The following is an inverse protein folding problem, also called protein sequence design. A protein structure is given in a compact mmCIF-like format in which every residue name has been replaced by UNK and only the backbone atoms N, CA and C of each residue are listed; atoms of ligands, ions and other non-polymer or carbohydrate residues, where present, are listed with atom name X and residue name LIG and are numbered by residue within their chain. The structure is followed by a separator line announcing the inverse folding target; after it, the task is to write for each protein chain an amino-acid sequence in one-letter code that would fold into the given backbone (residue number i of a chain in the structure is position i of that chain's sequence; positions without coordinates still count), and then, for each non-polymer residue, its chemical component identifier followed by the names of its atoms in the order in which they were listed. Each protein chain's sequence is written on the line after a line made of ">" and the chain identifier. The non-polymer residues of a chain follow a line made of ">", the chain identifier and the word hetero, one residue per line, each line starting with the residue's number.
data_IF_193299217117
#
_entry.id   IF_193299217117
#
_cell.length_a   1.000
_cell.length_b   1.000
_cell.length_c   1.000
_cell.angle_alpha   90.00
_cell.angle_beta   90.00
_cell.angle_gamma   90.00
#
_symmetry.space_group_name_H-M   'P 1'
#
loop_
_entity.id
_entity.type
_entity.pdbx_description
1 polymer ?
#
# COMPACT_ATOMS: atom_id res chain seq x y z
N UNK A 1 -7.43 -2.51 33.19
CA UNK A 1 -7.79 -2.29 31.64
C UNK A 1 -7.80 -1.62 31.22
N UNK A 2 -9.02 -0.03 31.39
CA UNK A 2 -8.08 1.19 30.60
C UNK A 2 -6.97 1.85 30.95
N UNK A 3 -6.57 1.83 32.52
CA UNK A 3 -5.30 1.97 32.51
C UNK A 3 -4.19 1.07 32.77
N UNK A 4 -4.12 0.08 32.43
CA UNK A 4 -2.90 -1.28 32.17
C UNK A 4 -2.81 -0.59 30.69
N UNK A 5 -3.30 -0.16 29.64
CA UNK A 5 -3.03 0.02 28.12
C UNK A 5 -2.71 1.56 28.23
N UNK A 6 -2.72 1.87 29.27
CA UNK A 6 -1.95 3.63 29.21
C UNK A 6 -0.43 3.30 29.72
N UNK A 7 0.06 2.77 30.50
CA UNK A 7 1.35 2.82 31.23
C UNK A 7 2.01 2.19 30.26
N UNK A 8 1.72 0.92 29.82
CA UNK A 8 2.44 0.00 28.50
C UNK A 8 2.88 0.80 27.57
N UNK A 9 1.99 1.95 27.02
CA UNK A 9 2.35 2.89 25.88
C UNK A 9 3.04 3.84 25.68
N UNK A 10 3.15 4.60 27.70
CA UNK A 10 4.26 5.50 27.61
C UNK A 10 5.78 5.10 27.50
N UNK A 11 5.90 3.99 27.85
CA UNK A 11 7.39 3.25 27.83
C UNK A 11 7.88 3.06 26.48
N UNK A 12 6.74 2.73 25.23
CA UNK A 12 6.20 2.04 24.18
C UNK A 12 7.28 3.08 23.01
N UNK A 13 5.85 4.70 23.50
CA UNK A 13 6.41 5.31 22.62
C UNK A 13 7.43 6.31 22.66
N UNK A 14 7.91 6.66 24.12
CA UNK A 14 9.05 7.24 24.00
C UNK A 14 10.79 6.49 23.16
N UNK A 15 10.57 5.16 23.51
CA UNK A 15 11.71 4.85 22.88
C UNK A 15 11.53 4.58 21.44
N UNK A 16 10.00 4.43 21.12
CA UNK A 16 9.86 4.76 19.11
C UNK A 16 10.19 6.47 19.18
N UNK A 17 9.84 7.30 20.09
CA UNK A 17 10.26 8.60 19.74
C UNK A 17 11.99 8.80 19.26
N UNK A 18 12.22 8.45 20.19
CA UNK A 18 14.00 8.88 20.06
C UNK A 18 14.45 8.08 18.48
N UNK A 19 13.85 7.02 18.12
CA UNK A 19 14.21 6.71 16.79
C UNK A 19 13.72 7.38 15.83
N UNK A 20 12.73 7.56 15.19
CA UNK A 20 11.75 7.99 14.94
C UNK A 20 12.14 9.79 14.21
N UNK A 21 12.68 10.24 15.73
CA UNK A 21 12.59 12.56 15.51
C UNK A 21 13.87 12.57 15.76
N UNK A 22 15.37 11.80 15.08
CA UNK A 22 16.19 12.56 14.33
C UNK A 22 16.18 12.50 12.79
N UNK A 23 16.04 14.04 12.74
CA UNK A 23 15.85 14.83 11.29
C UNK A 23 17.26 14.52 11.26
N UNK A 24 17.95 14.56 10.16
CA UNK A 24 18.99 14.17 8.91
C UNK A 24 19.58 15.18 9.52
N UNK A 25 21.09 15.27 9.90
CA UNK A 25 21.76 15.87 10.09
C UNK A 25 22.11 16.84 8.07
N UNK A 26 21.71 17.81 7.71
CA UNK A 26 22.76 18.52 6.52
C UNK A 26 24.22 18.44 6.51
N UNK A 27 24.79 17.21 6.91
CA UNK A 27 26.11 17.40 7.00
C UNK A 27 27.03 16.02 5.61
N UNK A 28 27.75 16.57 5.06
CA UNK A 28 28.70 15.79 4.03
C UNK A 28 29.28 14.87 4.54
N UNK A 29 29.14 13.42 4.69
CA UNK A 29 29.42 12.96 4.75
C UNK A 29 31.35 12.43 3.85
N UNK A 30 32.26 12.64 4.69
CA UNK A 30 33.44 12.39 4.66
C UNK A 30 33.90 11.62 6.11
N UNK A 31 33.14 10.32 6.37
CA UNK A 31 34.13 9.66 7.43
C UNK A 31 33.99 8.52 7.23
N UNK A 32 35.68 8.27 8.03
CA UNK A 32 36.13 6.87 7.59
C UNK A 32 35.50 5.70 8.29
N UNK A 33 35.67 4.78 7.19
CA UNK A 33 35.58 3.20 7.94
C UNK A 33 35.77 2.12 9.04
N UNK A 34 33.71 2.04 9.75
CA UNK A 34 34.10 1.23 10.48
C UNK A 34 32.67 0.62 10.78
N UNK A 35 31.44 1.28 10.35
CA UNK A 35 29.87 1.34 10.26
C UNK A 35 29.27 0.71 9.18
N UNK A 36 29.40 -0.78 9.29
CA UNK A 36 29.11 -1.20 7.70
C UNK A 36 27.03 -1.69 8.68
N UNK A 37 27.01 -1.64 10.05
CA UNK A 37 25.65 -2.04 10.24
C UNK A 37 24.72 -0.72 10.30
N UNK A 38 25.21 0.74 9.99
CA UNK A 38 24.04 1.40 9.91
C UNK A 38 23.05 1.18 8.01
N UNK A 39 23.93 0.61 6.81
CA UNK A 39 23.64 0.68 5.61
C UNK A 39 22.43 -0.59 6.19
N UNK A 40 22.42 -1.92 6.20
CA UNK A 40 21.56 -2.53 6.40
C UNK A 40 20.47 -1.97 7.42
N UNK A 41 20.41 -1.13 8.40
CA UNK A 41 19.26 -0.54 8.86
C UNK A 41 18.63 0.25 8.46
N UNK A 42 18.94 1.03 7.44
CA UNK A 42 18.32 2.35 6.39
C UNK A 42 17.42 0.97 5.19
N UNK A 43 18.16 -0.31 5.17
CA UNK A 43 17.52 -1.23 3.88
C UNK A 43 16.04 -1.69 4.47
N UNK A 44 16.15 -1.73 5.85
CA UNK A 44 14.93 -2.75 6.57
C UNK A 44 14.17 -2.03 7.10
N UNK A 45 14.21 -0.65 7.09
CA UNK A 45 13.41 0.22 7.79
C UNK A 45 12.08 0.03 7.21
N UNK A 46 11.44 -0.59 5.97
CA UNK A 46 10.50 -0.32 5.44
C UNK A 46 9.86 -2.12 6.56
N UNK A 47 10.58 -3.01 7.01
CA UNK A 47 9.91 -3.78 7.89
C UNK A 47 8.90 -3.73 8.31
N UNK A 48 9.22 -2.27 9.76
CA UNK A 48 8.43 -2.06 10.49
C UNK A 48 7.79 -1.02 10.31
N UNK A 49 7.73 -0.49 8.93
CA UNK A 49 6.81 0.81 8.58
C UNK A 49 5.33 0.22 8.53
N UNK A 50 5.36 -1.06 7.70
CA UNK A 50 4.22 -1.08 7.06
C UNK A 50 3.03 -1.42 8.34
N UNK A 51 3.40 -2.32 9.32
CA UNK A 51 2.59 -3.09 10.77
C UNK A 51 2.35 -1.61 11.50
N UNK A 52 3.54 -0.21 11.57
CA UNK A 52 2.73 0.61 12.01
C UNK A 52 1.94 1.08 11.08
N UNK A 53 2.00 1.61 10.31
CA UNK A 53 0.50 2.10 9.15
C UNK A 53 -0.56 1.49 9.04
N UNK A 54 -0.76 -0.19 9.35
CA UNK A 54 -1.86 -0.60 9.39
C UNK A 54 -2.30 -0.65 11.58
N UNK A 55 -1.38 -0.55 11.79
CA UNK A 55 -1.79 -0.33 13.41
C UNK A 55 -2.15 0.88 13.15
N UNK A 56 -1.63 2.30 13.28
CA UNK A 56 -2.43 3.24 13.19
C UNK A 56 -3.85 3.45 12.29
N UNK A 57 -3.76 2.76 11.07
CA UNK A 57 -5.48 3.03 10.28
C UNK A 57 -6.06 2.03 11.42
N UNK A 58 -6.24 0.74 12.03
CA UNK A 58 -6.73 -0.02 13.14
C UNK A 58 -7.14 1.31 13.67
N UNK A 59 -6.44 1.39 14.61
CA UNK A 59 -7.11 2.67 15.78
C UNK A 59 -7.23 3.70 15.33
N UNK A 60 -7.46 4.48 14.31
CA UNK A 60 -8.36 5.45 13.81
C UNK A 60 -9.29 4.85 13.32
N UNK A 61 -9.86 3.77 13.57
CA UNK A 61 -11.25 3.21 12.56
C UNK A 61 -11.85 2.53 14.08
N UNK A 62 -11.06 2.40 15.50
CA UNK A 62 -11.62 2.34 16.59
C UNK A 62 -11.83 3.52 16.76
N UNK A 63 -11.44 4.23 16.53
CA UNK A 63 -11.45 6.18 17.26
C UNK A 63 -13.12 7.00 16.92
N UNK A 64 -13.21 6.20 15.24
CA UNK A 64 -14.15 7.18 14.34
C UNK A 64 -15.63 6.34 14.99
N UNK A 65 -15.29 5.18 15.66
CA UNK A 65 -16.61 3.98 15.43
C UNK A 65 -16.89 4.62 16.93
N UNK A 66 -15.92 4.84 18.13
CA UNK A 66 -16.35 5.30 19.23
C UNK A 66 -16.77 6.75 19.36
N UNK A 67 -16.20 7.50 19.14
CA UNK A 67 -16.60 9.02 18.38
C UNK A 67 -18.18 9.04 17.82
N UNK A 68 -18.27 8.57 16.99
CA UNK A 68 -19.74 8.34 16.12
C UNK A 68 -20.35 7.82 17.39
N UNK A 69 -20.89 6.54 17.82
CA UNK A 69 -21.78 5.92 18.87
C UNK A 69 -21.58 6.95 20.23
N UNK A 70 -21.01 7.66 20.25
CA UNK A 70 -20.77 8.25 21.69
C UNK A 70 -21.99 10.21 21.24
N UNK A 71 -21.43 9.91 19.74
CA UNK A 71 -22.56 11.15 19.18
C UNK A 71 -23.72 11.26 19.11
N UNK A 72 -24.15 10.09 18.94
CA UNK A 72 -25.58 9.06 18.77
C UNK A 72 -26.34 8.80 20.02
N UNK A 73 -25.38 7.76 21.07
CA UNK A 73 -26.52 7.22 22.09
C UNK A 73 -26.36 8.41 23.38
N UNK A 74 -25.39 9.02 23.29
CA UNK A 74 -25.68 9.91 24.66
C UNK A 74 -26.69 11.14 24.51
N UNK A 75 -26.99 11.65 23.39
CA UNK A 75 -27.86 12.77 23.10
C UNK A 75 -29.35 11.84 23.47
N UNK A 76 -29.66 10.58 22.35
CA UNK A 76 -30.64 9.94 22.10
C UNK A 76 -31.14 9.14 23.64
N UNK A 77 -30.28 8.42 24.78
CA UNK A 77 -30.08 8.65 26.06
C UNK A 77 -30.81 10.03 26.65
N UNK A 78 -30.32 11.33 26.57
CA UNK A 78 -30.82 12.42 27.09
C UNK A 78 -32.07 12.60 26.87
N UNK A 79 -32.33 12.59 25.65
CA UNK A 79 -34.17 13.44 24.61
C UNK A 79 -34.73 12.00 25.35
N UNK A 80 -34.79 10.29 25.68
CA UNK A 80 -35.63 9.43 26.10
C UNK A 80 -35.69 9.73 27.37
N UNK A 81 -34.93 10.01 27.85
CA UNK A 81 -34.83 10.42 29.67
C UNK A 81 -35.77 11.56 29.97
N UNK A 82 -35.63 12.47 29.23
CA UNK A 82 -35.79 13.72 29.50
C UNK A 82 -37.97 13.54 29.15
N UNK A 83 -37.82 13.02 28.06
CA UNK A 83 -39.30 12.93 27.02
C UNK A 83 -40.15 11.79 28.41
N UNK A 84 -39.37 11.14 28.58
CA UNK A 84 -40.14 10.31 29.76
C UNK A 84 -40.76 10.72 31.07
N UNK A 85 -39.67 11.45 31.65
CA UNK A 85 -39.95 12.75 32.79
C UNK A 85 -40.97 14.12 32.43
N UNK A 86 -40.97 14.32 31.67
CA UNK A 86 -42.45 14.99 31.03
C UNK A 86 -43.11 14.36 30.17
N UNK A 87 -43.68 13.03 30.17
CA UNK A 87 -44.95 12.26 29.86
C UNK A 87 -44.73 12.76 28.63
N UNK A 88 -43.92 13.35 27.97
CA UNK A 88 -44.71 13.70 26.43
C UNK A 88 -44.16 12.13 25.66
N UNK A 89 -43.32 11.14 26.17
CA UNK A 89 -43.85 10.23 25.38
C UNK A 89 -44.49 8.63 26.06
N UNK A 90 -44.85 8.18 25.38
CA UNK A 90 -45.56 6.44 25.97
C UNK A 90 -44.80 5.28 25.99
N UNK A 91 -44.87 4.88 27.45
CA UNK A 91 -43.74 3.65 27.56
C UNK A 91 -43.37 2.64 26.42
N UNK A 92 -44.11 2.58 25.89
CA UNK A 92 -43.79 1.95 24.70
C UNK A 92 -42.80 2.30 23.41
N UNK A 93 -43.08 3.79 22.82
CA UNK A 93 -42.10 4.23 22.86
C UNK A 93 -40.21 4.85 23.20
N UNK A 94 -40.47 4.90 24.48
CA UNK A 94 -39.43 4.76 25.61
C UNK A 94 -38.41 3.71 25.51
N UNK A 95 -39.68 2.28 25.35
CA UNK A 95 -38.99 1.02 25.09
C UNK A 95 -38.26 0.34 23.85
N UNK A 96 -39.15 1.47 22.85
CA UNK A 96 -38.52 1.27 21.57
C UNK A 96 -37.11 2.30 21.42
N UNK A 97 -36.96 3.12 21.79
CA UNK A 97 -35.72 3.75 21.88
C UNK A 97 -34.96 3.23 22.67
N UNK A 98 -35.25 2.79 23.61
CA UNK A 98 -34.26 2.08 24.14
C UNK A 98 -33.46 0.46 23.69
N UNK A 99 -34.86 -0.65 22.85
CA UNK A 99 -34.34 -0.76 22.08
C UNK A 99 -33.15 -0.79 21.00
N UNK A 100 -33.77 0.48 20.20
CA UNK A 100 -32.48 0.89 19.14
C UNK A 100 -31.12 0.82 19.92
N UNK A 101 -31.11 2.03 21.17
CA UNK A 101 -30.03 2.01 21.29
C UNK A 101 -29.29 0.54 22.06
N UNK A 102 -29.44 0.04 22.37
CA UNK A 102 -29.15 -1.53 22.96
C UNK A 102 -28.53 -2.49 21.43
N UNK A 103 -29.18 -2.22 20.21
CA UNK A 103 -29.05 -2.84 19.25
C UNK A 103 -27.70 -2.17 18.85
N UNK A 104 -27.69 -0.63 18.33
CA UNK A 104 -26.31 -0.24 18.03
C UNK A 104 -25.30 -0.53 19.14
N UNK A 105 -25.51 -0.29 19.93
CA UNK A 105 -24.47 -0.82 20.97
C UNK A 105 -23.84 -2.37 20.83
N UNK A 106 -24.35 -3.60 20.30
CA UNK A 106 -24.28 -4.69 20.33
C UNK A 106 -23.99 -4.54 18.68
N UNK A 107 -24.34 -3.73 18.00
CA UNK A 107 -23.33 -3.55 16.42
C UNK A 107 -21.88 -3.14 17.01
N UNK A 108 -21.89 -2.05 17.48
CA UNK A 108 -20.70 -1.59 18.17
C UNK A 108 -19.91 -3.00 18.98
N UNK A 109 -20.01 -3.48 19.93
CA UNK A 109 -19.29 -4.46 20.32
C UNK A 109 -18.90 -5.32 18.98
N UNK A 110 -20.04 -6.03 18.19
CA UNK A 110 -19.43 -6.69 17.15
C UNK A 110 -17.96 -6.15 16.38
N UNK A 111 -18.17 -4.98 16.12
CA UNK A 111 -17.15 -4.08 15.09
C UNK A 111 -15.64 -4.21 15.93
N UNK A 112 -15.79 -3.66 17.59
CA UNK A 112 -14.90 -3.74 18.25
C UNK A 112 -13.74 -4.66 18.59
N UNK A 113 -14.46 -5.93 18.69
CA UNK A 113 -14.04 -7.13 18.71
C UNK A 113 -13.30 -8.03 17.12
N UNK A 114 -13.46 -7.74 16.42
CA UNK A 114 -13.31 -7.37 15.07
C UNK A 114 -11.54 -6.37 15.28
N UNK A 115 -11.71 -5.47 15.09
CA UNK A 115 -10.82 -4.94 15.29
C UNK A 115 -9.72 -5.09 16.11
N UNK A 116 -10.35 -5.67 17.25
CA UNK A 116 -9.25 -6.14 18.72
C UNK A 116 -8.64 -7.13 18.05
N UNK A 117 -9.26 -8.03 17.72
CA UNK A 117 -8.52 -9.01 16.69
C UNK A 117 -7.43 -9.01 15.77
N UNK A 118 -7.41 -7.61 14.94
CA UNK A 118 -6.57 -7.62 13.77
C UNK A 118 -5.66 -6.36 14.73
N UNK A 119 -5.90 -5.69 15.32
CA UNK A 119 -4.95 -5.21 16.90
C UNK A 119 -3.57 -5.99 17.30
N UNK A 120 -4.00 -7.29 17.66
CA UNK A 120 -3.91 -8.47 18.11
C UNK A 120 -2.88 -8.84 16.86
N UNK A 121 -3.12 -9.62 16.06
CA UNK A 121 -2.71 -9.97 14.81
C UNK A 121 -1.34 -8.58 14.28
N UNK A 122 -1.60 -7.42 14.21
CA UNK A 122 -0.33 -6.58 13.64
C UNK A 122 0.61 -6.56 14.69
N UNK A 123 0.19 -6.83 16.09
CA UNK A 123 1.04 -6.12 17.40
C UNK A 123 1.79 -7.33 17.34
N UNK A 124 1.50 -8.79 17.12
CA UNK A 124 2.28 -10.14 17.19
C UNK A 124 3.40 -10.29 15.93
N UNK A 125 3.11 -9.26 14.96
CA UNK A 125 3.83 -9.01 14.34
C UNK A 125 5.07 -8.46 13.99
N UNK A 126 4.40 -7.16 14.45
CA UNK A 126 5.43 -6.21 15.03
C UNK A 126 6.01 -6.82 15.92
N UNK A 127 5.96 -7.40 16.91
CA UNK A 127 6.80 -7.77 18.26
C UNK A 127 7.29 -8.80 16.95
N UNK A 128 7.41 -10.25 16.28
CA UNK A 128 8.32 -10.72 15.60
C UNK A 128 9.48 -10.42 14.85
N UNK A 129 8.78 -9.17 14.24
CA UNK A 129 9.71 -7.86 12.70
C UNK A 129 11.02 -7.51 14.50
N UNK A 130 10.57 -6.98 14.75
CA UNK A 130 11.30 -6.51 16.35
C UNK A 130 11.96 -7.18 17.27
N UNK A 131 11.98 -8.32 16.86
CA UNK A 131 12.82 -9.80 17.54
C UNK A 131 13.67 -10.04 16.52
N UNK A 132 13.34 -9.67 15.25
CA UNK A 132 14.55 -10.63 14.09
C UNK A 132 15.35 -9.53 13.97
N UNK A 133 14.96 -8.53 14.21
CA UNK A 133 15.93 -7.23 13.97
C UNK A 133 16.84 -6.96 15.22
N UNK A 134 16.51 -7.40 16.50
CA UNK A 134 17.05 -7.27 17.64
C UNK A 134 18.12 -8.60 17.33
N UNK A 135 17.94 -10.15 17.21
CA UNK A 135 18.74 -10.97 16.51
C UNK A 135 19.83 -10.51 16.09
N UNK A 136 19.75 -9.32 14.78
CA UNK A 136 20.62 -8.84 14.12
C UNK A 136 22.02 -7.86 14.74
N UNK A 137 21.37 -6.94 16.06
CA UNK A 137 22.14 -6.12 16.62
C UNK A 137 22.67 -7.08 17.91
N UNK A 138 22.84 -8.14 17.71
CA UNK A 138 23.06 -8.71 18.81
C UNK A 138 24.31 -10.07 17.83
N UNK A 139 24.17 -9.87 16.53
CA UNK A 139 25.07 -10.37 15.84
C UNK A 139 26.77 -9.72 15.95
N UNK A 140 28.13 -10.31 16.53
CA UNK A 140 28.90 -9.28 16.25
C UNK A 140 29.80 -9.37 15.71
N UNK A 141 29.54 -10.27 14.25
CA UNK A 141 30.34 -10.05 12.78
C UNK A 141 29.69 -10.37 11.93
N UNK A 142 29.95 -9.89 10.59
CA UNK A 142 28.92 -10.68 9.51
C UNK A 142 29.91 -11.71 8.58
N UNK A 143 30.64 -12.14 9.16
CA UNK A 143 31.25 -13.26 9.02
C UNK A 143 30.55 -14.41 10.31
N UNK A 144 29.78 -14.38 11.10
CA UNK A 144 29.08 -15.35 11.87
C UNK A 144 28.60 -15.77 11.01
N UNK A 145 28.31 -17.12 12.02
CA UNK A 145 26.96 -18.34 11.15
C UNK A 145 25.87 -17.85 11.62
N UNK A 146 25.79 -17.00 12.54
CA UNK A 146 24.35 -16.58 12.74
C UNK A 146 23.88 -15.28 11.74
N UNK A 147 24.82 -15.03 10.98
CA UNK A 147 24.80 -13.70 10.18
C UNK A 147 24.18 -14.06 8.72
N UNK A 148 24.53 -15.26 8.56
CA UNK A 148 24.52 -16.43 7.64
C UNK A 148 22.59 -16.90 7.18
N UNK A 149 22.56 -17.50 8.54
CA UNK A 149 20.97 -17.82 8.72
C UNK A 149 20.20 -16.34 8.80
N UNK A 150 20.49 -15.28 9.62
CA UNK A 150 19.22 -13.95 9.24
C UNK A 150 19.69 -13.79 8.12
N UNK A 151 20.61 -13.82 7.41
CA UNK A 151 20.55 -13.01 6.25
C UNK A 151 19.38 -14.31 5.20
N UNK A 152 19.31 -15.53 5.45
CA UNK A 152 19.01 -16.17 4.40
C UNK A 152 16.73 -16.13 4.88
N UNK A 153 16.92 -15.73 6.16
CA UNK A 153 15.79 -15.65 6.32
C UNK A 153 15.07 -13.82 5.36
N UNK A 154 16.29 -12.96 5.57
CA UNK A 154 16.19 -11.48 5.25
C UNK A 154 16.08 -12.15 3.57
N UNK A 155 16.45 -12.88 2.88
CA UNK A 155 16.06 -13.32 1.32
C UNK A 155 14.96 -13.64 1.21
N UNK A 156 14.35 -14.82 1.59
CA UNK A 156 13.13 -15.43 1.79
C UNK A 156 11.82 -14.55 1.97
N UNK A 157 12.13 -13.43 3.35
CA UNK A 157 11.19 -12.20 2.88
C UNK A 157 11.29 -11.57 1.44
N UNK A 158 12.44 -11.04 1.04
CA UNK A 158 12.48 -10.40 0.10
C UNK A 158 12.00 -11.02 -1.32
N UNK A 159 11.86 -11.96 -1.68
CA UNK A 159 11.69 -13.12 -2.27
C UNK A 159 10.16 -12.96 -2.29
N UNK A 160 9.80 -13.39 -0.94
CA UNK A 160 8.10 -13.48 -0.77
C UNK A 160 7.55 -11.80 -1.33
N UNK A 161 8.08 -11.30 -0.89
CA UNK A 161 7.96 -10.06 -1.00
C UNK A 161 7.82 -9.42 -3.00
N UNK A 162 8.55 -10.13 -3.41
CA UNK A 162 9.08 -9.53 -4.75
C UNK A 162 7.49 -11.07 -5.38
N UNK A 163 7.69 -11.92 -4.99
CA UNK A 163 6.71 -12.57 -5.84
C UNK A 163 5.30 -12.29 -5.73
N UNK A 164 4.84 -11.81 -4.08
CA UNK A 164 3.46 -11.47 -3.99
C UNK A 164 3.53 -9.95 -5.21
N UNK A 165 4.14 -9.08 -5.20
CA UNK A 165 4.41 -8.00 -5.84
C UNK A 165 3.97 -8.96 -7.72
N UNK A 166 4.83 -9.25 -8.04
CA UNK A 166 4.30 -10.08 -9.33
C UNK A 166 3.73 -11.30 -9.57
N UNK A 167 2.48 -10.77 -8.56
CA UNK A 167 0.86 -11.88 -8.49
C UNK A 167 1.01 -12.95 -8.30
N UNK A 168 2.53 -13.92 -8.46
CA UNK A 168 2.75 -15.32 -7.99
C UNK A 168 2.34 -15.57 -5.84
N UNK A 169 1.02 -15.28 -5.68
CA UNK A 169 0.70 -15.16 -4.73
C UNK A 169 0.43 -17.20 -4.37
N UNK A 170 0.26 -18.07 -4.69
CA UNK A 170 0.13 -19.26 -3.97
C UNK A 170 1.53 -19.84 -3.72
N UNK A 171 2.61 -19.43 -4.91
CA UNK A 171 4.22 -19.77 -4.55
C UNK A 171 4.49 -19.12 -3.52
N UNK A 172 4.31 -17.34 -3.28
CA UNK A 172 4.68 -17.23 -1.80
C UNK A 172 4.40 -17.80 -0.84
N UNK A 173 3.05 -17.54 -0.55
CA UNK A 173 1.83 -18.07 0.67
C UNK A 173 2.60 -19.63 1.01
N UNK A 174 3.01 -20.46 -0.01
CA UNK A 174 4.21 -21.90 0.38
C UNK A 174 5.36 -21.33 0.90
N UNK A 175 6.26 -20.81 0.29
CA UNK A 175 7.57 -20.39 0.56
C UNK A 175 7.28 -19.98 2.32
N UNK A 176 6.30 -18.95 2.49
CA UNK A 176 6.38 -18.47 3.96
C UNK A 176 6.32 -19.30 4.76
N UNK A 177 5.04 -20.65 4.33
CA UNK A 177 4.87 -21.66 4.72
C UNK A 177 6.22 -22.69 5.41
N UNK A 178 6.59 -22.97 4.25
CA UNK A 178 7.65 -23.57 4.49
C UNK A 178 8.90 -23.30 5.53
N UNK A 179 9.16 -22.03 5.31
CA UNK A 179 10.26 -21.66 5.75
C UNK A 179 9.61 -21.07 7.54
N UNK A 180 8.18 -20.96 7.61
CA UNK A 180 7.75 -20.39 8.63
C UNK A 180 7.75 -19.00 9.45
N UNK A 181 7.72 -18.10 8.43
CA UNK A 181 7.96 -16.82 8.85
C UNK A 181 6.86 -16.11 7.84
N UNK A 182 5.88 -16.89 8.06
CA UNK A 182 4.27 -15.85 7.70
C UNK A 182 4.05 -14.66 8.64
N UNK A 183 4.73 -14.40 9.84
CA UNK A 183 4.74 -13.22 10.39
C UNK A 183 5.75 -12.05 10.36
N UNK A 184 6.95 -12.14 9.19
CA UNK A 184 7.33 -11.50 8.70
C UNK A 184 7.31 -10.80 7.74
N UNK A 185 6.46 -11.33 6.96
CA UNK A 185 5.38 -11.06 5.60
C UNK A 185 4.38 -10.60 5.37
N UNK A 186 4.02 -9.63 4.63
CA UNK A 186 2.56 -8.26 4.55
C UNK A 186 1.61 -9.61 3.45
N UNK A 187 1.45 -10.94 3.34
CA UNK A 187 0.46 -11.89 2.60
C UNK A 187 -0.25 -11.22 2.51
N UNK A 188 -1.49 -10.77 3.18
CA UNK A 188 -3.23 -10.57 3.29
C UNK A 188 -2.82 -8.87 2.85
N UNK A 189 -2.11 -8.19 2.95
CA UNK A 189 -1.97 -6.83 1.77
C UNK A 189 -1.50 -6.46 0.44
N UNK A 190 -0.39 -7.58 0.22
CA UNK A 190 -0.67 -7.52 -1.55
C UNK A 190 -1.58 -8.30 -1.83
N UNK A 191 -2.13 -9.71 -0.81
CA UNK A 191 -3.15 -10.26 -1.60
C UNK A 191 -4.56 -9.86 -1.98
N UNK A 192 -4.32 -8.64 -0.90
CA UNK A 192 -5.87 -7.42 -1.44
C UNK A 192 -5.34 -6.83 -2.71
N UNK A 193 -4.68 -6.05 -2.32
CA UNK A 193 -3.57 -5.37 -3.59
C UNK A 193 -4.14 -6.02 -5.09
N UNK A 194 -3.36 -7.06 -5.04
CA UNK A 194 -3.80 -8.07 -6.48
C UNK A 194 -5.07 -8.51 -6.67
N UNK A 195 -5.86 -8.80 -6.16
CA UNK A 195 -7.34 -8.85 -6.41
C UNK A 195 -7.86 -7.98 -6.53
N UNK A 196 -7.81 -6.29 -6.15
CA UNK A 196 -8.42 -4.98 -6.91
C UNK A 196 -7.31 -4.88 -7.93
N UNK A 197 -6.34 -5.10 -8.39
CA UNK A 197 -5.13 -4.68 -9.42
C UNK A 197 -5.90 -5.73 -10.62
N UNK A 198 -6.16 -6.92 -10.49
CA UNK A 198 -6.88 -8.08 -11.38
C UNK A 198 -8.32 -7.70 -11.53
N UNK A 199 -8.67 -7.25 -10.85
CA UNK A 199 -10.33 -6.67 -11.19
C UNK A 199 -10.42 -5.44 -12.15
N UNK A 200 -9.25 -4.79 -12.19
CA UNK A 200 -9.29 -3.46 -13.04
C UNK A 200 -8.87 -4.09 -14.28
N UNK A 201 -7.75 -4.53 -14.16
CA UNK A 201 -7.68 -5.57 -15.76
C UNK A 201 -8.60 -5.84 -16.42
N UNK A 202 -9.64 -7.08 -15.91
CA UNK A 202 -10.76 -7.48 -16.05
C UNK A 202 -11.95 -6.29 -15.87
N UNK A 203 -11.99 -5.05 -16.06
CA UNK A 203 -12.54 -4.22 -16.17
C UNK A 203 -13.72 -3.78 -15.29
N UNK A 204 -13.77 -3.78 -14.19
CA UNK A 204 -14.63 -3.95 -12.85
C UNK A 204 -13.26 -3.09 -12.06
N UNK A 205 -14.48 -1.94 -11.73
CA UNK A 205 -13.93 -0.70 -10.76
C UNK A 205 -14.72 -0.91 -9.31
N UNK A 206 -15.71 -1.78 -8.72
CA UNK A 206 -16.12 -1.85 -7.90
C UNK A 206 -15.27 -1.87 -6.20
N UNK A 207 -14.71 -3.08 -6.19
CA UNK A 207 -13.61 -3.04 -5.55
C UNK A 207 -12.48 -2.08 -5.42
N UNK A 208 -12.27 -1.35 -6.10
CA UNK A 208 -10.79 -0.26 -6.34
C UNK A 208 -11.51 0.88 -5.70
N UNK A 209 -12.78 1.40 -5.93
CA UNK A 209 -14.38 2.23 -5.82
C UNK A 209 -14.62 2.14 -4.37
N UNK A 210 -14.46 0.98 -4.08
CA UNK A 210 -14.80 0.92 -2.19
C UNK A 210 -13.66 0.60 -1.22
N UNK A 211 -12.09 0.43 -2.14
CA UNK A 211 -10.62 0.69 -1.74
C UNK A 211 -10.95 2.24 -1.01
N UNK A 212 -11.14 3.41 -2.40
CA UNK A 212 -11.26 4.77 -2.13
C UNK A 212 -11.94 5.22 -1.30
N UNK A 213 -12.82 5.03 -1.03
CA UNK A 213 -14.36 4.76 -0.33
C UNK A 213 -13.64 4.74 1.65
N UNK A 214 -12.76 3.85 1.71
CA UNK A 214 -12.23 3.48 3.02
C UNK A 214 -11.28 4.03 3.36
N UNK A 215 -10.42 4.60 2.09
CA UNK A 215 -9.40 5.32 2.27
C UNK A 215 -9.71 6.47 2.04
N UNK A 216 -10.73 7.38 1.70
CA UNK A 216 -10.96 8.70 1.29
C UNK A 216 -10.30 9.49 2.28
N UNK A 217 -9.94 9.80 3.90
CA UNK A 217 -9.16 10.95 3.72
C UNK A 217 -7.81 10.55 3.83
N UNK A 218 -7.33 9.72 3.85
CA UNK A 218 -5.90 9.29 3.39
C UNK A 218 -5.68 9.58 1.77
N UNK A 219 -6.39 9.50 1.05
CA UNK A 219 -6.64 10.20 -0.36
C UNK A 219 -6.39 11.53 -0.56
N UNK A 220 -6.71 12.09 0.38
CA UNK A 220 -7.10 13.60 -0.08
C UNK A 220 -5.90 14.38 0.20
N UNK A 221 -4.72 13.72 0.69
CA UNK A 221 -3.25 14.12 0.93
C UNK A 221 -2.17 13.21 -0.43
N UNK A 222 -3.24 12.35 -0.85
CA UNK A 222 -2.63 11.74 -2.28
C UNK A 222 -1.87 12.86 -3.61
N UNK A 223 -0.98 12.93 -4.19
CA UNK A 223 -1.04 13.38 -5.36
C UNK A 223 -1.53 12.49 -6.20
N UNK A 224 -2.38 11.57 -6.11
CA UNK A 224 -2.94 10.71 -7.27
C UNK A 224 -4.34 10.85 -7.41
N UNK A 225 -4.76 10.95 -8.18
CA UNK A 225 -6.33 11.05 -8.98
C UNK A 225 -6.99 10.27 -9.19
N UNK A 226 -6.99 9.23 -8.14
CA UNK A 226 -7.18 7.66 -8.27
C UNK A 226 -8.72 7.41 -8.54
N UNK A 227 -9.57 8.12 -7.45
CA UNK A 227 -11.01 8.51 -7.79
C UNK A 227 -11.15 8.70 -9.00
N UNK A 228 -10.92 9.93 -9.12
CA UNK A 228 -11.46 10.27 -10.40
C UNK A 228 -10.85 9.73 -11.62
N UNK A 229 -10.09 9.15 -11.84
CA UNK A 229 -10.21 8.17 -12.78
C UNK A 229 -10.57 7.08 -13.12
N UNK A 230 -11.26 6.57 -11.86
CA UNK A 230 -12.24 5.27 -12.28
C UNK A 230 -13.18 5.35 -12.08
N UNK A 231 -13.39 6.77 -11.35
CA UNK A 231 -15.27 7.48 -12.04
C UNK A 231 -15.08 7.71 -13.82
N UNK A 232 -13.88 8.49 -13.92
CA UNK A 232 -13.88 8.79 -15.58
C UNK A 232 -14.20 7.34 -16.25
N UNK A 233 -13.53 6.19 -15.95
CA UNK A 233 -13.76 5.15 -16.82
C UNK A 233 -15.37 4.72 -16.64
N UNK A 234 -15.94 4.63 -15.72
CA UNK A 234 -16.98 3.86 -15.49
C UNK A 234 -17.85 5.03 -16.19
N UNK A 235 -17.93 6.22 -16.56
CA UNK A 235 -18.35 7.04 -17.33
C UNK A 235 -18.28 6.73 -18.66
N UNK A 236 -16.82 6.47 -19.23
CA UNK A 236 -16.36 6.04 -20.63
C UNK A 236 -17.45 4.88 -20.61
N UNK A 237 -17.16 3.91 -19.40
CA UNK A 237 -18.40 2.77 -19.69
C UNK A 237 -19.59 2.51 -20.28
N UNK A 238 -20.51 3.59 -19.63
CA UNK A 238 -21.75 4.00 -19.97
C UNK A 238 -22.00 4.37 -20.74
N UNK A 239 -21.02 5.46 -21.53
CA UNK A 239 -20.95 5.73 -23.04
C UNK A 239 -20.69 4.89 -24.50
N UNK A 240 -19.74 4.28 -24.01
CA UNK A 240 -19.84 2.89 -25.02
C UNK A 240 -20.69 1.98 -25.17
N UNK A 241 -21.44 1.84 -24.04
CA UNK A 241 -22.62 0.73 -24.28
C UNK A 241 -24.03 1.30 -25.35
N UNK A 242 -23.99 2.88 -25.57
CA UNK A 242 -25.05 3.16 -26.84
C UNK A 242 -26.17 2.82 -26.92
N UNK A 243 -26.87 3.13 -25.62
CA UNK A 243 -28.15 2.69 -25.19
C UNK A 243 -28.29 4.59 -25.08
N UNK A 244 -29.49 5.47 -26.03
CA UNK A 244 -29.89 6.39 -25.59
C UNK A 244 -30.19 7.00 -24.34
N UNK A 245 -30.40 5.72 -23.47
CA UNK A 245 -31.46 5.54 -22.11
C UNK A 245 -30.26 5.81 -21.05
N UNK A 246 -29.26 5.14 -21.80
CA UNK A 246 -27.39 5.19 -20.85
C UNK A 246 -26.73 6.27 -20.89
N UNK A 247 -27.00 7.31 -21.86
CA UNK A 247 -26.58 8.57 -21.83
C UNK A 247 -27.20 9.38 -20.91
N UNK A 248 -28.28 9.49 -20.46
CA UNK A 248 -28.75 10.16 -18.87
C UNK A 248 -28.41 9.64 -17.93
N UNK A 249 -28.00 8.60 -17.74
CA UNK A 249 -27.26 8.05 -16.32
C UNK A 249 -26.35 8.11 -16.61
N UNK A 250 -25.08 8.40 -18.06
CA UNK A 250 -23.87 9.09 -17.66
C UNK A 250 -23.68 10.33 -17.35
N UNK A 251 -25.02 11.40 -17.58
CA UNK A 251 -24.85 12.32 -17.55
C UNK A 251 -24.85 12.81 -16.01
N UNK A 252 -25.45 11.92 -15.46
CA UNK A 252 -26.43 12.30 -14.08
C UNK A 252 -24.92 11.84 -12.97
N UNK A 253 -24.29 11.25 -13.53
CA UNK A 253 -22.88 9.98 -13.18
C UNK A 253 -21.84 10.88 -13.08
N UNK A 254 -21.73 12.02 -14.20
CA UNK A 254 -20.56 13.16 -14.66
C UNK A 254 -20.63 14.54 -13.50
N UNK A 255 -22.08 14.37 -13.67
CA UNK A 255 -22.40 15.85 -12.85
C UNK A 255 -22.16 15.15 -11.51
N UNK A 256 -22.49 14.51 -10.89
CA UNK A 256 -22.34 13.93 -9.13
C UNK A 256 -20.62 13.59 -9.09
N UNK A 257 -20.00 12.85 -9.68
CA UNK A 257 -18.55 12.50 -9.60
C UNK A 257 -17.35 12.83 -10.27
N UNK A 258 -17.76 13.77 -11.33
CA UNK A 258 -16.82 14.28 -12.16
C UNK A 258 -16.71 15.60 -12.03
N UNK A 259 -17.87 16.30 -11.71
CA UNK A 259 -18.26 17.58 -11.70
C UNK A 259 -17.19 18.65 -10.55
N UNK A 260 -17.05 17.89 -9.43
CA UNK A 260 -16.36 18.67 -8.59
C UNK A 260 -14.79 18.49 -8.62
N UNK A 261 -14.23 17.75 -9.74
CA UNK A 261 -13.06 17.72 -10.66
C UNK A 261 -12.86 18.79 -11.11
N UNK A 262 -13.75 19.75 -11.70
CA UNK A 262 -13.92 20.88 -12.99
C UNK A 262 -12.52 21.42 -13.06
N UNK A 263 -12.54 22.33 -11.83
CA UNK A 263 -11.51 23.28 -11.77
C UNK A 263 -9.94 22.33 -12.06
N UNK A 264 -9.69 21.05 -11.36
CA UNK A 264 -8.65 20.85 -11.78
C UNK A 264 -8.26 19.69 -12.92
N UNK A 265 -9.10 19.16 -13.44
CA UNK A 265 -9.51 18.30 -14.39
C UNK A 265 -10.21 18.73 -15.75
N UNK A 266 -10.46 19.56 -15.91
CA UNK A 266 -11.40 20.67 -16.68
C UNK A 266 -11.10 19.57 -18.11
N UNK A 267 -9.70 19.61 -18.83
CA UNK A 267 -9.43 19.05 -19.80
C UNK A 267 -9.88 17.58 -20.04
N UNK A 268 -9.42 16.96 -18.98
CA UNK A 268 -10.22 15.24 -19.04
C UNK A 268 -11.47 15.76 -19.38
N UNK A 269 -12.83 16.06 -18.22
CA UNK A 269 -13.97 16.14 -18.41
C UNK A 269 -14.42 16.73 -19.70
N UNK A 270 -13.84 17.81 -20.21
CA UNK A 270 -14.39 17.77 -21.87
C UNK A 270 -14.17 17.21 -22.56
N UNK A 271 -13.18 16.02 -22.37
CA UNK A 271 -12.32 15.29 -23.65
C UNK A 271 -13.67 14.11 -23.29
N UNK A 272 -13.90 13.63 -22.05
CA UNK A 272 -15.28 12.91 -21.62
C UNK A 272 -16.78 13.17 -22.13
N UNK A 273 -16.74 14.41 -22.23
CA UNK A 273 -18.22 15.05 -22.61
C UNK A 273 -17.98 15.12 -24.34
N UNK A 274 -16.96 15.12 -24.77
CA UNK A 274 -16.92 14.71 -26.36
C UNK A 274 -17.09 13.36 -26.74
N UNK A 275 -16.94 12.16 -26.08
CA UNK A 275 -17.43 10.87 -25.93
C UNK A 275 -18.67 10.53 -26.65
N UNK A 276 -19.70 11.39 -26.46
CA UNK A 276 -20.84 11.52 -26.60
C UNK A 276 -20.97 11.68 -27.91
N UNK A 277 -20.47 12.38 -28.80
CA UNK A 277 -19.91 12.67 -30.41
C UNK A 277 -19.41 12.18 -30.49
N UNK A 278 -18.75 11.03 -30.10
CA UNK A 278 -17.85 10.05 -31.29
C UNK A 278 -18.06 8.49 -30.22
N UNK A 279 -18.27 7.53 -31.52
CA UNK A 279 -18.34 6.69 -31.03
C UNK A 279 -17.34 5.20 -30.72
N UNK A 280 -17.65 4.42 -30.34
CA UNK A 280 -16.40 3.82 -29.56
C UNK A 280 -14.94 2.98 -30.55
N UNK A 281 -15.84 3.09 -31.77
CA UNK A 281 -14.41 2.43 -33.16
C UNK A 281 -14.22 3.65 -33.39
N UNK A 282 -14.38 5.38 -33.26
CA UNK A 282 -13.69 6.26 -33.44
C UNK A 282 -12.25 6.03 -33.87
N UNK A 283 -11.64 7.12 -34.82
CA UNK A 283 -10.35 7.11 -35.17
C UNK A 283 -9.52 7.80 -34.66
N UNK A 284 -10.30 8.88 -34.28
CA UNK A 284 -10.55 10.76 -33.80
C UNK A 284 -9.47 10.22 -32.54
N UNK A 285 -8.45 11.00 -32.15
CA UNK A 285 -7.76 11.32 -31.13
C UNK A 285 -8.31 12.31 -30.61
N UNK A 286 -7.90 12.69 -28.90
CA UNK A 286 -7.99 11.62 -27.93
C UNK A 286 -9.10 10.38 -27.69
N UNK A 287 -10.39 10.37 -28.30
CA UNK A 287 -10.79 9.41 -28.10
C UNK A 287 -11.35 8.24 -28.09
N UNK A 288 -10.55 7.90 -29.47
CA UNK A 288 -9.04 6.63 -29.77
C UNK A 288 -8.93 5.92 -28.54
N UNK A 289 -8.23 6.40 -27.91
CA UNK A 289 -7.35 6.37 -26.51
C UNK A 289 -8.03 6.29 -25.42
N UNK A 290 -9.01 7.06 -25.15
CA UNK A 290 -10.03 7.02 -24.22
C UNK A 290 -10.86 5.62 -24.06
N UNK A 291 -11.29 5.16 -25.09
CA UNK A 291 -11.78 3.91 -25.11
C UNK A 291 -11.08 2.51 -25.29
N UNK A 292 -9.68 2.86 -25.53
CA UNK A 292 -8.63 1.82 -25.46
C UNK A 292 -8.59 0.91 -23.90
N UNK A 293 -8.58 -0.07 -24.20
CA UNK A 293 -8.72 -1.07 -23.85
C UNK A 293 -6.91 -1.24 -22.40
N UNK A 294 -6.26 -0.86 -23.00
CA UNK A 294 -4.88 -0.23 -22.16
C UNK A 294 -5.11 0.59 -20.96
N UNK A 295 -6.43 1.71 -21.00
CA UNK A 295 -6.55 2.32 -19.93
C UNK A 295 -6.84 1.16 -18.59
N UNK A 296 -7.34 0.12 -18.96
CA UNK A 296 -7.51 -0.65 -17.90
C UNK A 296 -5.99 -0.80 -17.00
N UNK A 297 -5.11 -0.97 -17.92
CA UNK A 297 -3.40 -1.62 -17.32
C UNK A 297 -3.22 -0.39 -16.51
N UNK A 298 -3.43 0.71 -17.13
CA UNK A 298 -2.81 2.09 -16.26
C UNK A 298 -3.69 2.32 -15.14
N UNK A 299 -5.24 1.99 -15.06
CA UNK A 299 -5.97 1.95 -13.64
C UNK A 299 -5.34 1.00 -12.81
N UNK A 300 -4.96 -0.13 -13.00
CA UNK A 300 -4.18 -0.98 -12.13
C UNK A 300 -2.84 -0.61 -11.60
N UNK A 301 -2.20 0.04 -12.87
CA UNK A 301 -0.75 0.44 -12.30
C UNK A 301 -1.03 1.71 -11.21
N UNK A 302 -1.95 2.47 -11.68
CA UNK A 302 -2.12 3.95 -10.63
C UNK A 302 -2.74 3.30 -9.35
N UNK A 303 -3.81 2.70 -9.54
CA UNK A 303 -4.26 1.75 -8.34
C UNK A 303 -2.79 1.18 -7.45
N UNK A 304 -2.30 0.27 -7.67
CA UNK A 304 -1.06 -0.39 -7.16
C UNK A 304 -0.04 0.78 -6.67
N UNK A 305 0.32 1.54 -7.48
CA UNK A 305 1.07 2.81 -6.82
C UNK A 305 0.34 3.37 -5.68
N UNK A 306 -0.68 4.26 -5.84
CA UNK A 306 -1.30 4.90 -5.13
C UNK A 306 -1.53 3.84 -3.67
N UNK A 307 -2.11 2.37 -3.85
CA UNK A 307 -1.78 1.78 -2.61
C UNK A 307 -0.53 1.42 -2.13
N UNK A 308 0.56 1.43 -2.84
CA UNK A 308 1.86 1.49 -1.85
C UNK A 308 2.21 2.65 -1.34
N UNK A 309 2.01 3.95 -1.94
CA UNK A 309 2.46 5.21 -1.12
C UNK A 309 1.64 5.38 0.23
N UNK A 310 0.18 4.65 0.15
CA UNK A 310 -0.82 5.42 1.25
C UNK A 310 -0.37 4.29 2.22
N UNK A 311 0.46 2.97 1.89
CA UNK A 311 1.04 2.39 3.21
C UNK A 311 2.69 2.43 3.32
N UNK A 312 3.44 3.11 2.69
CA UNK A 312 4.55 3.87 2.69
C UNK A 312 5.36 2.53 2.37
N UNK A 313 5.08 1.96 1.31
CA UNK A 313 5.37 1.03 0.74
C UNK A 313 6.62 1.16 -0.55
N UNK A 314 7.93 0.82 -0.50
CA UNK A 314 8.33 1.48 -2.27
C UNK A 314 7.58 0.61 -2.77
N UNK A 315 8.01 1.82 -3.88
CA UNK A 315 7.03 0.82 -5.24
C UNK A 315 7.89 0.49 -5.87
N UNK A 316 9.27 -0.06 -5.40
CA UNK A 316 10.03 -0.76 -6.32
C UNK A 316 10.14 -2.63 -5.14
N UNK A 317 10.29 -3.78 -5.83
CA UNK A 317 10.78 -4.60 -4.38
C UNK A 317 11.85 -4.32 -3.54
N UNK A 318 11.99 -4.71 -2.64
CA UNK A 318 13.44 -4.73 -1.84
C UNK A 318 13.95 -5.34 -2.12
N UNK A 319 14.06 -6.45 -3.26
CA UNK A 319 15.00 -7.22 -3.78
C UNK A 319 15.75 -6.95 -4.78
N UNK A 320 14.88 -6.57 -5.98
CA UNK A 320 15.65 -5.50 -7.01
C UNK A 320 16.53 -4.50 -6.36
N UNK A 321 16.00 -4.06 -5.62
CA UNK A 321 16.90 -2.67 -4.66
C UNK A 321 18.44 -3.02 -4.14
N UNK A 322 18.18 -4.22 -3.59
CA UNK A 322 19.34 -5.06 -2.63
C UNK A 322 20.37 -5.85 -3.60
N UNK A 323 19.80 -6.25 -5.22
CA UNK A 323 20.37 -6.75 -6.40
C UNK A 323 20.82 -5.91 -6.83
N UNK A 324 20.75 -4.90 -7.37
CA UNK A 324 20.91 -3.77 -7.93
C UNK A 324 22.28 -3.06 -7.29
N UNK A 325 22.55 -2.68 -6.05
CA UNK A 325 23.16 -2.30 -5.18
C UNK A 325 24.41 -3.32 -5.02
N UNK A 326 24.37 -5.01 -4.74
CA UNK A 326 24.70 -5.91 -4.95
C UNK A 326 25.83 -6.11 -6.14
N UNK A 327 25.13 -6.22 -7.38
CA UNK A 327 25.38 -6.17 -8.61
C UNK A 327 26.67 -4.91 -8.88
N UNK A 328 26.33 -3.23 -8.46
CA UNK A 328 27.12 -2.29 -8.44
C UNK A 328 28.07 -2.34 -7.71
N UNK A 329 27.91 -3.04 -6.42
CA UNK A 329 29.45 -3.22 -5.58
C UNK A 329 30.34 -4.20 -5.85
N UNK A 330 29.72 -5.20 -6.85
CA UNK A 330 30.96 -6.56 -7.71
C UNK A 330 31.12 -5.66 -9.13
N UNK A 331 30.46 -4.73 -9.38
CA UNK A 331 31.68 -4.03 -10.68
C UNK A 331 33.09 -3.80 -10.69
N UNK A 332 33.54 -4.01 -11.11
CA UNK A 332 35.41 -3.88 -12.03
C UNK A 332 35.57 -2.80 -12.68
N UNK A 333 36.41 -1.85 -12.97
CA UNK A 333 36.88 -1.61 -13.88
C UNK A 333 37.11 -1.89 -15.17
N UNK A 334 37.21 -3.70 -15.24
CA UNK A 334 37.10 -4.22 -16.65
C UNK A 334 35.18 -4.08 -17.33
N UNK A 335 34.60 -3.98 -15.79
CA UNK A 335 33.09 -4.01 -16.26
C UNK A 335 32.77 -2.78 -17.56
N UNK A 336 33.04 -1.87 -17.14
CA UNK A 336 33.36 -0.58 -17.98
C UNK A 336 34.11 -0.34 -19.42
N UNK A 337 34.73 -1.23 -19.68
CA UNK A 337 35.37 -1.09 -21.20
C UNK A 337 34.89 -1.69 -22.72
N UNK A 338 34.70 -0.41 -23.34
CA UNK A 338 33.77 -0.61 -25.04
C UNK A 338 33.90 -1.70 -25.56
N UNK A 339 34.76 -2.73 -25.58
CA UNK A 339 34.85 -3.92 -25.61
C UNK A 339 34.47 -4.79 -25.22
N UNK A 340 33.34 -5.00 -23.80
CA UNK A 340 32.60 -6.27 -23.79
C UNK A 340 31.60 -6.38 -24.76
N UNK A 341 32.08 -7.10 -25.86
CA UNK A 341 30.91 -7.62 -26.93
C UNK A 341 29.58 -8.24 -26.36
N UNK A 342 28.59 -7.54 -26.97
CA UNK A 342 26.88 -7.96 -26.07
C UNK A 342 26.56 -9.30 -26.78
N UNK A 343 28.16 -9.71 -27.51
CA UNK A 343 26.94 -11.23 -28.31
C UNK A 343 27.24 -12.34 -27.92
N UNK A 344 26.70 -13.02 -27.29
CA UNK A 344 26.56 -14.38 -25.92
C UNK A 344 26.25 -15.33 -27.38
N UNK A 345 27.46 -15.96 -27.93
CA UNK A 345 27.13 -17.85 -27.87
C UNK A 345 27.64 -18.56 -26.90
N UNK A 346 26.60 -19.09 -26.54
CA UNK A 346 26.53 -20.36 -25.32
C UNK A 346 27.75 -21.57 -24.53
N UNK A 347 28.34 -21.72 -26.49
CA UNK A 347 29.23 -22.66 -26.27
C UNK A 347 30.43 -22.33 -26.37
N UNK A 348 30.90 -21.19 -25.99
CA UNK A 348 32.09 -20.74 -26.17
C UNK A 348 32.87 -20.72 -24.89
N UNK A 349 33.86 -21.61 -24.56
CA UNK A 349 34.68 -21.74 -23.29
C UNK A 349 35.10 -20.82 -23.71
N UNK A 350 35.68 -19.97 -24.36
CA UNK A 350 37.20 -19.30 -24.28
C UNK A 350 36.62 -17.65 -24.47
N UNK A 351 35.66 -17.07 -24.06
CA UNK A 351 35.29 -15.34 -23.42
C UNK A 351 34.84 -15.56 -22.13
N UNK A 352 35.78 -15.00 -21.48
CA UNK A 352 35.54 -14.96 -19.71
C UNK A 352 34.69 -13.60 -20.14
N UNK A 353 33.52 -13.84 -20.13
CA UNK A 353 32.03 -13.01 -19.67
C UNK A 353 31.77 -12.77 -18.05
N UNK A 354 32.15 -11.50 -17.94
CA UNK A 354 32.11 -11.24 -16.38
C UNK A 354 30.16 -11.41 -16.20
N UNK A 355 30.17 -12.37 -15.45
CA UNK A 355 28.73 -12.49 -14.97
C UNK A 355 27.81 -11.62 -14.45
N UNK A 356 28.05 -10.23 -14.24
CA UNK A 356 27.86 -8.88 -14.10
C UNK A 356 27.49 -8.57 -15.22
N UNK A 357 28.29 -8.77 -16.03
CA UNK A 357 27.72 -7.80 -17.85
C UNK A 357 27.06 -8.39 -18.65
N UNK A 358 26.08 -9.56 -18.05
CA UNK A 358 24.93 -10.15 -18.84
C UNK A 358 24.17 -8.58 -18.86
N UNK A 359 23.41 -9.55 -20.16
CA UNK A 359 22.72 -7.98 -20.72
C UNK A 359 21.56 -8.01 -19.79
N UNK A 360 21.03 -8.93 -18.81
CA UNK A 360 19.83 -9.01 -17.89
C UNK A 360 20.06 -8.25 -16.95
N UNK A 361 21.24 -8.63 -16.42
CA UNK A 361 21.78 -7.91 -15.28
C UNK A 361 22.02 -6.44 -15.16
N UNK A 362 22.41 -6.09 -16.13
CA UNK A 362 23.05 -4.72 -16.44
C UNK A 362 21.47 -3.65 -16.65
N UNK A 363 20.40 -4.37 -17.11
CA UNK A 363 19.16 -3.50 -17.12
C UNK A 363 19.04 -3.50 -15.51
N UNK A 364 18.95 -4.38 -14.85
CA UNK A 364 18.84 -4.33 -13.54
C UNK A 364 19.83 -2.85 -12.28
N UNK A 365 21.04 -3.23 -12.96
CA UNK A 365 22.03 -2.06 -12.79
C UNK A 365 21.96 -0.73 -13.08
N UNK A 366 20.88 -0.19 -14.21
CA UNK A 366 20.94 1.34 -14.72
C UNK A 366 19.70 2.00 -13.95
N UNK A 367 19.14 1.11 -13.07
CA UNK A 367 18.50 1.73 -12.23
C UNK A 367 18.57 2.38 -11.24
N UNK A 368 19.78 2.52 -10.61
CA UNK A 368 20.78 2.67 -9.56
C UNK A 368 21.62 4.39 -9.79
N UNK A 369 21.40 4.33 -11.05
CA UNK A 369 22.51 5.58 -11.50
C UNK A 369 21.92 7.13 -12.13
N UNK A 370 20.48 6.76 -12.25
CA UNK A 370 19.72 8.20 -12.17
C UNK A 370 19.15 8.75 -10.52
N UNK A 371 19.62 8.23 -9.76
CA UNK A 371 19.39 8.90 -8.25
C UNK A 371 20.92 9.41 -7.72
N UNK A 372 21.72 10.21 -8.19
CA UNK A 372 22.80 10.65 -7.08
C UNK A 372 23.64 9.60 -7.54
N UNK A 373 24.84 11.12 -7.92
CA UNK A 373 25.86 11.34 -7.91
C UNK A 373 27.20 9.82 -7.13
N UNK A 374 27.30 8.83 -8.17
CA UNK A 374 28.47 8.45 -7.94
C UNK A 374 29.71 8.65 -9.08
N UNK A 375 30.33 9.78 -8.79
CA UNK A 375 31.73 9.99 -10.02
C UNK A 375 32.74 10.33 -9.38
#
# INVERSE_FOLDING_TARGET
>A
MAAELTSTRLNAENHLLLVLNSSPPTYCWLAPHSDTNSVDYLQDQPLLRLPHELARRNFKSVQRLVEREKEYVLPALKETANASLSNEQTPDQALAALDAMISRMQGLKRKMENLHQEERKIQEQSRKRIQHLEKLHQIPSLADVQYDQWARVRLDRLMIDHMLRSGYIKSAQQLAREKGIEDLVDLNVFVQCQRIAESLRTGETKDALQWCGENKAALKKSQYNLEFELRLQQYIEMVRAGHKERFNDAMIHAKRYLAPYLETQSVEIHRAAGLLAFPPDTKAEPYKSMYAHERWAYLSDLFVRTHHELLSLSSRPLLHIALSAGLSALKTPSCHSAYTSSSSNSLSTTTSVCPICSTELNELARFTASNGCWR
#
